data_IF_141263868018
#
_entry.id   IF_141263868018
#
_cell.length_a   1.000
_cell.length_b   1.000
_cell.length_c   1.000
_cell.angle_alpha   90.00
_cell.angle_beta   90.00
_cell.angle_gamma   90.00
#
_symmetry.space_group_name_H-M   'P 1'
#
loop_
_entity.id
_entity.type
_entity.pdbx_description
1 polymer ?
#
# COMPACT_ATOMS: atom_id res chain seq x y z
N UNK A 1 -2.64 24.90 3.53
CA UNK A 1 -2.86 24.00 4.91
C UNK A 1 -3.66 22.70 3.77
N UNK A 2 -3.89 21.97 4.59
CA UNK A 2 -4.04 20.43 4.40
C UNK A 2 -5.91 20.13 4.42
N UNK A 3 -6.42 19.83 3.70
CA UNK A 3 -7.39 19.79 4.14
C UNK A 3 -8.62 18.47 4.18
N UNK A 4 -7.85 17.99 5.46
CA UNK A 4 -8.28 16.26 5.64
C UNK A 4 -8.70 16.00 6.83
N UNK A 5 -9.49 15.01 7.41
CA UNK A 5 -9.57 14.30 8.93
C UNK A 5 -9.17 13.51 8.96
N UNK A 6 -8.29 13.43 10.14
CA UNK A 6 -7.16 12.70 11.28
C UNK A 6 -7.81 11.65 11.06
N UNK A 7 -9.47 11.23 11.35
CA UNK A 7 -10.26 9.98 11.73
C UNK A 7 -10.44 9.21 9.94
N UNK A 8 -10.48 10.33 9.40
CA UNK A 8 -10.53 9.68 7.49
C UNK A 8 -9.41 8.84 7.27
N UNK A 9 -8.40 9.65 7.65
CA UNK A 9 -6.85 9.27 6.98
C UNK A 9 -6.68 8.11 8.30
N UNK A 10 -6.47 8.01 9.22
CA UNK A 10 -7.02 7.02 10.28
C UNK A 10 -7.50 5.88 9.72
N UNK A 11 -8.79 6.03 9.49
CA UNK A 11 -9.43 4.57 8.92
C UNK A 11 -9.21 4.17 7.45
N UNK A 12 -8.66 4.94 6.56
CA UNK A 12 -8.19 4.47 5.48
C UNK A 12 -7.37 3.83 5.08
N UNK A 13 -5.84 3.88 6.20
CA UNK A 13 -4.95 3.22 6.35
C UNK A 13 -5.18 1.71 6.86
N UNK A 14 -6.12 1.90 7.70
CA UNK A 14 -6.60 0.76 8.28
C UNK A 14 -7.35 -0.44 7.25
N UNK A 15 -8.22 0.29 6.51
CA UNK A 15 -8.86 -0.34 5.22
C UNK A 15 -8.33 -1.14 4.14
N UNK A 16 -6.73 -0.25 4.56
CA UNK A 16 -5.72 -0.59 3.15
C UNK A 16 -5.07 -1.87 4.03
N UNK A 17 -5.00 -2.17 5.20
CA UNK A 17 -4.27 -2.93 5.74
C UNK A 17 -5.12 -4.55 5.69
N UNK A 18 -6.34 -4.18 5.97
CA UNK A 18 -7.53 -5.24 6.31
C UNK A 18 -7.62 -5.49 4.86
N UNK A 19 -7.71 -4.88 3.84
CA UNK A 19 -8.05 -5.11 2.24
C UNK A 19 -6.46 -5.96 2.11
N UNK A 20 -5.56 -5.58 2.12
CA UNK A 20 -4.06 -6.44 1.63
C UNK A 20 -4.05 -7.52 2.73
N UNK A 21 -4.40 -7.50 3.75
CA UNK A 21 -3.97 -8.84 4.58
C UNK A 21 -5.07 -9.91 4.23
N UNK A 22 -6.64 -9.14 3.50
CA UNK A 22 -7.25 -10.16 2.90
C UNK A 22 -6.39 -10.92 1.74
N UNK A 23 -6.60 -10.12 1.05
CA UNK A 23 -6.37 -10.11 -0.91
C UNK A 23 -5.09 -10.95 -1.10
N UNK A 24 -3.98 -10.64 -0.55
CA UNK A 24 -2.52 -11.37 -0.32
C UNK A 24 -3.23 -12.62 0.02
N UNK A 25 -3.65 -12.89 1.28
CA UNK A 25 -3.43 -14.50 1.17
C UNK A 25 -4.31 -15.30 0.49
N UNK A 26 -5.44 -14.65 0.11
CA UNK A 26 -6.08 -15.60 -1.26
C UNK A 26 -4.83 -15.24 -2.58
N UNK A 27 -4.49 -14.56 -3.01
CA UNK A 27 -3.49 -14.91 -3.84
C UNK A 27 -2.05 -15.22 -3.56
N UNK A 28 -1.37 -15.58 -2.65
CA UNK A 28 -0.52 -16.38 -2.15
C UNK A 28 -0.44 -17.49 -2.58
N UNK A 29 -1.44 -18.55 -2.03
CA UNK A 29 -1.82 -19.62 -2.18
C UNK A 29 -2.03 -20.59 -3.67
N UNK A 30 -2.19 -19.33 -4.54
CA UNK A 30 -2.91 -19.26 -5.92
C UNK A 30 -1.65 -18.97 -6.92
N UNK A 31 -2.42 -17.59 -7.36
CA UNK A 31 -1.69 -16.64 -8.34
C UNK A 31 -0.14 -16.17 -8.24
N UNK A 32 0.38 -16.01 -6.62
CA UNK A 32 1.66 -15.01 -6.62
C UNK A 32 2.60 -16.30 -7.07
N UNK A 33 2.22 -17.61 -6.73
CA UNK A 33 3.34 -18.30 -7.05
C UNK A 33 3.74 -18.97 -8.75
N UNK A 34 2.27 -18.75 -9.24
CA UNK A 34 2.29 -19.18 -10.66
C UNK A 34 2.95 -17.90 -11.27
N UNK A 35 2.54 -16.95 -11.25
CA UNK A 35 3.15 -15.39 -11.61
C UNK A 35 4.76 -15.77 -12.13
N UNK A 36 5.47 -15.84 -10.61
CA UNK A 36 7.31 -15.91 -10.91
C UNK A 36 7.32 -17.09 -11.82
N UNK A 37 7.02 -17.91 -11.73
CA UNK A 37 7.26 -19.45 -13.22
C UNK A 37 7.28 -18.34 -14.65
N UNK A 38 6.39 -17.51 -14.61
CA UNK A 38 6.19 -16.98 -16.08
C UNK A 38 7.32 -15.91 -16.93
N UNK A 39 8.63 -15.94 -15.66
CA UNK A 39 9.42 -15.38 -16.14
C UNK A 39 9.42 -13.99 -16.40
N UNK A 40 8.74 -12.82 -15.95
CA UNK A 40 8.21 -11.66 -15.88
C UNK A 40 9.41 -11.22 -14.94
N UNK A 41 9.96 -9.86 -15.27
CA UNK A 41 10.24 -9.18 -14.24
C UNK A 41 9.81 -8.94 -12.54
N UNK A 42 8.87 -8.80 -12.31
CA UNK A 42 8.30 -8.87 -11.02
C UNK A 42 7.09 -9.23 -11.32
N UNK A 43 6.62 -9.59 -10.18
CA UNK A 43 4.97 -9.84 -9.83
C UNK A 43 4.60 -8.88 -8.91
N UNK A 44 3.37 -8.01 -9.00
CA UNK A 44 2.90 -7.26 -8.24
C UNK A 44 1.54 -7.37 -7.81
N UNK A 45 1.21 -7.06 -6.76
CA UNK A 45 -0.19 -6.81 -6.30
C UNK A 45 -0.61 -5.79 -5.44
N UNK A 46 -1.52 -5.00 -5.23
CA UNK A 46 -2.32 -3.87 -5.23
C UNK A 46 -3.22 -3.47 -4.71
N UNK A 47 -3.53 -3.46 -3.60
CA UNK A 47 -4.54 -2.50 -2.95
C UNK A 47 -4.78 -1.23 -2.56
N UNK A 48 -6.58 -0.86 -2.79
CA UNK A 48 -6.77 0.52 -2.80
C UNK A 48 -7.59 0.70 -1.61
N UNK A 49 -7.42 2.34 -0.90
CA UNK A 49 -8.24 2.77 -0.48
C UNK A 49 -8.60 3.84 -0.50
N UNK A 50 -10.01 4.48 -0.88
CA UNK A 50 -10.46 5.83 -1.21
C UNK A 50 -10.73 6.24 -0.14
N UNK A 51 -10.37 8.02 0.01
CA UNK A 51 -11.00 8.71 0.93
C UNK A 51 -10.92 10.44 0.08
N UNK A 52 -11.81 11.30 1.28
CA UNK A 52 -11.90 12.53 0.49
C UNK A 52 -11.54 13.60 1.55
N UNK A 53 -11.01 14.39 1.01
CA UNK A 53 -10.80 15.60 2.63
C UNK A 53 -12.29 16.62 2.49
N UNK A 54 -11.64 17.82 3.27
CA UNK A 54 -13.07 18.69 3.76
C UNK A 54 -13.39 19.36 2.19
N UNK A 55 -12.77 19.80 1.45
CA UNK A 55 -12.84 20.18 0.04
C UNK A 55 -13.21 19.49 -1.37
N UNK A 56 -13.91 18.31 -1.16
CA UNK A 56 -14.48 17.52 -1.94
C UNK A 56 -12.97 17.21 -2.39
N UNK A 57 -11.85 16.77 -2.65
CA UNK A 57 -11.12 16.44 -3.07
C UNK A 57 -11.17 14.68 -2.61
N UNK A 58 -10.50 13.90 -3.82
CA UNK A 58 -10.56 12.55 -3.43
C UNK A 58 -9.03 11.79 -3.44
N UNK A 59 -9.28 11.24 -2.94
CA UNK A 59 -7.35 10.08 -2.70
C UNK A 59 -7.89 9.15 -2.76
N UNK A 60 -6.96 7.98 -3.24
CA UNK A 60 -6.44 7.04 -3.15
C UNK A 60 -5.42 6.45 -2.43
N UNK A 61 -5.41 5.54 -1.31
CA UNK A 61 -4.37 5.37 -1.02
C UNK A 61 -4.18 3.74 -1.50
N UNK A 62 -2.77 3.38 -2.05
CA UNK A 62 -2.47 2.30 -2.46
C UNK A 62 -1.36 1.60 -1.42
N UNK A 63 -1.71 0.29 -1.27
CA UNK A 63 -0.34 -0.79 -0.70
C UNK A 63 0.34 -1.82 -1.91
N UNK A 64 1.70 -1.61 -2.43
CA UNK A 64 1.59 -2.77 -3.28
C UNK A 64 2.64 -3.17 -2.71
N UNK A 65 1.95 -4.74 -2.91
CA UNK A 65 3.58 -5.74 -2.69
C UNK A 65 4.40 -6.54 -3.79
N UNK A 66 5.54 -6.14 -4.27
CA UNK A 66 6.34 -5.76 -5.59
C UNK A 66 7.33 -7.37 -5.43
N UNK A 67 7.25 -8.44 -5.99
CA UNK A 67 8.41 -9.09 -5.95
C UNK A 67 9.05 -9.55 -7.37
N UNK A 68 10.04 -9.14 -7.09
CA UNK A 68 11.55 -9.39 -8.52
C UNK A 68 11.88 -10.65 -8.20
N UNK A 69 11.94 -11.38 -9.77
CA UNK A 69 12.08 -12.46 -9.41
C UNK A 69 13.25 -13.35 -9.37
N UNK A 70 13.86 -12.25 -9.88
CA UNK A 70 15.44 -12.67 -9.46
C UNK A 70 15.85 -12.34 -7.93
N UNK A 71 15.41 -11.96 -7.23
CA UNK A 71 15.67 -11.56 -5.73
C UNK A 71 15.07 -12.09 -4.68
N UNK A 72 13.67 -12.72 -4.92
CA UNK A 72 12.49 -13.32 -4.24
C UNK A 72 11.98 -12.64 -3.26
N UNK A 73 13.03 -11.13 -2.68
CA UNK A 73 12.55 -10.08 -2.03
C UNK A 73 10.92 -9.95 -1.89
N UNK A 74 10.38 -8.95 -1.06
CA UNK A 74 8.90 -8.40 -1.20
C UNK A 74 8.80 -7.30 -0.73
N UNK A 75 8.77 -6.22 -1.80
CA UNK A 75 8.97 -5.09 -1.32
C UNK A 75 7.35 -4.93 -1.15
N UNK A 76 7.46 -3.85 0.20
CA UNK A 76 5.66 -2.93 0.48
C UNK A 76 5.96 -1.81 0.23
N UNK A 77 5.59 -1.63 -1.16
CA UNK A 77 5.26 0.14 -0.71
C UNK A 77 3.75 1.15 -1.13
N UNK A 78 4.16 2.21 -0.45
CA UNK A 78 3.15 2.70 -0.14
C UNK A 78 2.63 4.13 -1.33
N UNK A 79 1.80 3.90 -1.72
CA UNK A 79 1.56 4.98 -2.39
C UNK A 79 -0.40 6.05 -2.59
N UNK A 80 0.02 7.46 -2.52
CA UNK A 80 -0.97 8.25 -2.95
C UNK A 80 -1.13 8.65 -4.15
N UNK A 81 -2.78 8.35 -4.85
CA UNK A 81 -2.92 9.04 -6.12
C UNK A 81 -4.08 10.45 -5.38
N UNK A 82 -3.92 11.19 -6.17
CA UNK A 82 -5.21 12.37 -6.14
C UNK A 82 -6.04 11.91 -7.46
N UNK A 83 -7.57 11.36 -7.33
CA UNK A 83 -8.37 11.27 -8.30
C UNK A 83 -8.50 12.72 -9.04
N UNK A 84 -9.00 11.74 -10.14
CA UNK A 84 -8.66 12.88 -11.73
C UNK A 84 -7.73 14.07 -12.24
N UNK A 85 -6.48 13.28 -11.62
CA UNK A 85 -5.11 13.95 -11.67
C UNK A 85 -4.21 12.95 -11.66
N UNK A 86 -3.23 13.24 -12.60
CA UNK A 86 -1.49 12.49 -13.26
C UNK A 86 -0.79 12.32 -11.62
N UNK A 87 -1.20 13.15 -10.82
CA UNK A 87 -0.63 13.47 -9.25
C UNK A 87 0.24 12.42 -8.22
N UNK A 88 1.15 11.35 -8.36
CA UNK A 88 1.03 10.76 -7.34
C UNK A 88 2.52 10.53 -6.42
N UNK A 89 2.31 9.94 -5.29
CA UNK A 89 3.34 10.32 -4.56
C UNK A 89 3.43 8.50 -3.81
N UNK A 90 4.61 8.11 -3.70
CA UNK A 90 5.00 6.73 -3.12
C UNK A 90 6.56 7.03 -2.77
N UNK A 91 6.52 5.45 -1.83
CA UNK A 91 7.47 6.02 -0.60
C UNK A 91 7.66 3.84 -0.47
N UNK A 92 9.14 3.08 -0.46
CA UNK A 92 8.94 2.23 0.13
C UNK A 92 8.94 2.28 1.93
N UNK A 93 8.06 0.92 2.04
CA UNK A 93 7.66 0.98 3.57
C UNK A 93 7.93 -0.20 4.01
N UNK A 94 8.60 -1.25 3.16
CA UNK A 94 9.14 -2.56 3.96
C UNK A 94 9.67 -3.11 3.03
N UNK A 95 10.81 -4.73 3.03
CA UNK A 95 11.42 -5.26 2.55
C UNK A 95 11.24 -6.91 3.29
N UNK A 96 10.83 -7.43 2.88
CA UNK A 96 10.26 -8.83 3.40
C UNK A 96 10.91 -10.05 2.76
N UNK A 97 11.58 -10.86 3.04
CA UNK A 97 12.03 -12.10 2.78
C UNK A 97 10.82 -13.50 1.88
N UNK A 98 9.82 -13.11 3.01
CA UNK A 98 8.82 -14.59 2.95
C UNK A 98 7.89 -14.00 2.84
N UNK A 99 6.36 -14.60 2.44
CA UNK A 99 5.12 -13.95 2.95
C UNK A 99 4.94 -13.77 4.16
N UNK A 100 5.08 -15.01 5.05
CA UNK A 100 4.99 -14.70 6.21
C UNK A 100 5.35 -13.44 6.65
N UNK A 101 6.53 -13.11 6.68
CA UNK A 101 6.96 -11.59 7.31
C UNK A 101 5.98 -10.82 6.30
N UNK A 102 5.63 -10.34 5.51
CA UNK A 102 4.43 -9.33 5.06
C UNK A 102 3.08 -9.75 6.06
N UNK A 103 2.76 -10.61 6.31
CA UNK A 103 1.43 -11.03 7.36
C UNK A 103 1.59 -9.87 8.37
N UNK A 104 3.48 -10.21 8.60
CA UNK A 104 3.77 -9.87 10.09
C UNK A 104 3.96 -8.60 10.11
N UNK A 105 4.40 -7.88 8.59
CA UNK A 105 4.09 -6.70 9.07
C UNK A 105 2.92 -5.88 9.07
N UNK A 106 1.79 -6.65 8.17
CA UNK A 106 0.42 -6.10 8.15
C UNK A 106 -0.24 -5.89 9.31
N UNK A 107 0.29 -7.20 10.24
CA UNK A 107 -0.43 -7.11 11.42
C UNK A 107 0.19 -6.14 12.44
N UNK A 108 1.45 -5.13 12.34
CA UNK A 108 2.31 -5.26 13.34
C UNK A 108 1.67 -3.31 13.40
N UNK A 109 1.57 -2.83 14.88
CA UNK A 109 0.97 -1.79 15.18
C UNK A 109 2.12 -0.69 14.62
N UNK A 110 3.35 -0.97 14.74
CA UNK A 110 4.39 0.25 14.42
C UNK A 110 4.54 0.23 12.51
N UNK A 111 4.29 -0.48 11.63
CA UNK A 111 3.92 -0.06 10.63
C UNK A 111 3.03 0.00 9.98
N UNK A 112 1.87 -0.07 11.07
CA UNK A 112 0.28 0.73 10.60
C UNK A 112 0.89 2.58 10.80
N UNK A 113 1.34 2.59 12.30
CA UNK A 113 1.54 3.82 12.56
C UNK A 113 2.38 4.69 11.37
N UNK A 114 3.89 4.13 10.86
CA UNK A 114 4.37 4.32 9.69
C UNK A 114 3.89 4.90 8.91
N UNK A 115 2.97 4.25 8.45
CA UNK A 115 2.36 4.23 7.00
C UNK A 115 1.26 5.75 7.05
N UNK A 116 0.69 5.98 8.50
CA UNK A 116 0.09 7.11 8.51
C UNK A 116 0.80 8.06 8.47
N UNK A 117 2.23 7.89 9.25
CA UNK A 117 3.04 9.33 9.57
C UNK A 117 3.83 9.39 7.90
N UNK A 118 3.91 9.03 6.79
CA UNK A 118 4.10 8.75 5.31
C UNK A 118 2.81 9.33 4.28
N UNK A 119 2.05 8.96 4.82
CA UNK A 119 0.36 9.58 4.19
C UNK A 119 0.47 10.84 4.19
N UNK A 120 0.79 11.42 5.72
CA UNK A 120 0.78 12.80 6.13
C UNK A 120 2.12 13.66 4.80
N UNK A 121 3.12 13.15 5.24
CA UNK A 121 3.91 13.29 5.22
C UNK A 121 3.62 13.67 3.03
N UNK A 122 3.26 13.00 2.67
CA UNK A 122 2.77 12.45 1.00
C UNK A 122 1.87 13.82 0.40
N UNK A 123 1.08 13.84 1.30
CA UNK A 123 -0.21 14.43 1.04
C UNK A 123 0.19 16.30 1.28
N UNK A 124 0.97 16.34 2.25
CA UNK A 124 1.73 17.55 2.60
C UNK A 124 2.65 18.18 0.50
N UNK A 125 2.84 17.22 0.26
CA UNK A 125 3.65 17.47 -0.98
C UNK A 125 2.31 17.54 -2.22
N UNK A 126 1.31 17.24 -1.97
CA UNK A 126 0.20 17.31 -3.02
C UNK A 126 -0.56 18.64 -2.83
N UNK A 127 -1.04 18.75 -1.58
CA UNK A 127 -1.42 19.88 -1.18
C UNK A 127 -0.31 21.41 -0.66
#
# INVERSE_FOLDING_TARGET
>A
MRSYKKENLQQCVRNLFAQARYEFKAIHNIEWKFKIAVGEGMTKFKVFSLWENDNDCFYATALELIRLNYDSKIMIDLSVYVKFSDYTCSCAMGLCDTPEEVFEWLRNQESLQNCLDKIEGLIDNID
#
